data_IF_063713545367
#
_entry.id   IF_063713545367
#
_cell.length_a   1.000
_cell.length_b   1.000
_cell.length_c   1.000
_cell.angle_alpha   90.00
_cell.angle_beta   90.00
_cell.angle_gamma   90.00
#
_symmetry.space_group_name_H-M   'P 1'
#
loop_
_entity.id
_entity.type
_entity.pdbx_description
1 polymer ?
#
# COMPACT_ATOMS: atom_id res chain seq x y z
N UNK A 1 -47.00 -45.81 -31.25
CA UNK A 1 -46.47 -45.29 -30.96
C UNK A 1 -45.10 -44.83 -31.50
N UNK A 2 -44.88 -44.30 -32.47
CA UNK A 2 -43.51 -44.33 -33.32
C UNK A 2 -42.24 -43.61 -31.86
N UNK A 3 -41.24 -44.84 -32.46
CA UNK A 3 -39.97 -43.95 -31.30
C UNK A 3 -39.23 -43.19 -32.43
N UNK A 4 -39.65 -41.61 -31.72
CA UNK A 4 -38.75 -40.43 -32.63
C UNK A 4 -37.81 -40.42 -32.02
N UNK A 5 -36.44 -41.46 -33.01
CA UNK A 5 -34.95 -40.91 -32.45
C UNK A 5 -34.71 -39.55 -32.74
N UNK A 6 -34.36 -39.09 -31.89
CA UNK A 6 -34.04 -37.61 -31.16
C UNK A 6 -32.41 -37.08 -31.95
N UNK A 7 -32.17 -37.85 -32.66
CA UNK A 7 -31.07 -37.56 -33.75
C UNK A 7 -31.16 -35.79 -34.10
N UNK A 8 -30.02 -35.36 -33.31
CA UNK A 8 -29.88 -33.75 -33.57
C UNK A 8 -30.14 -33.76 -34.84
N UNK A 9 -31.45 -32.67 -34.92
CA UNK A 9 -31.39 -32.46 -36.49
C UNK A 9 -30.33 -32.14 -37.07
N UNK A 10 -29.41 -32.84 -37.84
CA UNK A 10 -28.26 -32.09 -38.86
C UNK A 10 -29.11 -31.35 -39.88
N UNK A 11 -28.34 -29.87 -39.79
CA UNK A 11 -28.91 -28.69 -40.68
C UNK A 11 -27.41 -28.21 -41.88
N UNK A 12 -28.21 -28.34 -43.19
CA UNK A 12 -27.37 -27.83 -44.80
C UNK A 12 -27.16 -26.40 -43.68
N UNK A 13 -25.49 -26.43 -44.11
CA UNK A 13 -25.14 -24.67 -44.05
C UNK A 13 -25.27 -23.92 -45.04
N UNK A 14 -25.66 -24.26 -45.99
CA UNK A 14 -26.10 -23.40 -47.01
C UNK A 14 -27.66 -23.13 -47.09
N UNK A 15 -28.51 -23.58 -46.82
CA UNK A 15 -29.93 -23.05 -46.86
C UNK A 15 -30.65 -23.53 -45.81
N UNK A 16 -29.65 -23.88 -44.59
CA UNK A 16 -30.44 -23.84 -43.25
C UNK A 16 -31.84 -24.61 -42.86
N UNK A 17 -32.00 -25.57 -43.76
CA UNK A 17 -32.99 -26.69 -43.56
C UNK A 17 -32.24 -27.83 -43.25
N UNK A 18 -33.28 -28.66 -42.63
CA UNK A 18 -33.14 -30.20 -41.86
C UNK A 18 -32.50 -30.95 -42.94
N UNK A 19 -31.31 -31.76 -42.94
CA UNK A 19 -30.88 -32.50 -44.01
C UNK A 19 -31.79 -33.42 -43.91
N UNK A 20 -32.76 -34.43 -44.90
CA UNK A 20 -33.03 -35.80 -45.10
C UNK A 20 -32.72 -36.93 -45.59
N UNK A 21 -31.59 -37.60 -45.15
CA UNK A 21 -30.80 -38.53 -45.99
C UNK A 21 -31.21 -39.57 -46.98
N UNK A 22 -32.73 -39.89 -46.07
CA UNK A 22 -33.58 -41.05 -46.91
C UNK A 22 -33.80 -40.53 -47.92
N UNK A 23 -34.23 -39.35 -48.25
CA UNK A 23 -35.00 -38.85 -49.14
C UNK A 23 -34.63 -37.86 -50.08
N UNK A 24 -33.59 -37.34 -49.51
CA UNK A 24 -33.03 -36.03 -50.53
C UNK A 24 -31.37 -36.33 -50.76
N UNK A 25 -30.95 -35.65 -51.72
CA UNK A 25 -29.55 -36.38 -52.61
C UNK A 25 -28.87 -35.22 -51.69
N UNK A 26 -28.30 -36.25 -50.63
CA UNK A 26 -26.99 -35.34 -49.91
C UNK A 26 -25.48 -35.52 -50.52
N UNK A 27 -24.98 -34.21 -50.27
CA UNK A 27 -23.33 -34.03 -51.48
C UNK A 27 -22.40 -33.92 -49.71
N UNK A 28 -21.00 -34.38 -49.87
CA UNK A 28 -20.29 -33.97 -49.11
C UNK A 28 -19.68 -33.88 -49.37
N UNK A 29 -17.76 -32.68 -48.59
CA UNK A 29 -16.77 -32.39 -48.91
C UNK A 29 -15.57 -33.81 -48.36
N UNK A 30 -15.05 -34.80 -49.05
CA UNK A 30 -14.53 -35.86 -49.01
C UNK A 30 -12.90 -35.54 -48.01
N UNK A 31 -12.58 -34.30 -47.94
CA UNK A 31 -11.77 -33.50 -47.23
C UNK A 31 -12.26 -33.59 -45.76
N UNK A 32 -13.35 -32.54 -45.88
CA UNK A 32 -13.52 -32.12 -44.48
C UNK A 32 -14.67 -32.65 -43.81
N UNK A 33 -15.62 -33.47 -44.40
CA UNK A 33 -16.43 -34.56 -44.07
C UNK A 33 -18.14 -33.36 -43.89
N UNK A 34 -17.95 -32.12 -44.67
CA UNK A 34 -18.93 -31.65 -44.62
C UNK A 34 -20.10 -31.76 -45.52
N UNK A 35 -21.72 -31.86 -45.10
CA UNK A 35 -22.69 -32.21 -46.09
C UNK A 35 -23.70 -31.38 -46.22
N UNK A 36 -24.22 -30.74 -47.68
CA UNK A 36 -24.94 -29.67 -47.79
C UNK A 36 -26.03 -30.63 -49.10
N UNK A 37 -27.24 -30.10 -49.32
CA UNK A 37 -28.17 -30.71 -50.15
C UNK A 37 -28.01 -30.39 -51.86
N UNK A 38 -27.18 -29.36 -51.69
CA UNK A 38 -26.96 -28.90 -53.14
C UNK A 38 -25.72 -28.09 -53.20
N UNK A 39 -24.00 -28.50 -52.67
CA UNK A 39 -22.79 -28.23 -52.79
C UNK A 39 -22.87 -27.40 -54.46
N UNK A 40 -22.97 -28.26 -55.29
CA UNK A 40 -22.81 -27.87 -56.71
C UNK A 40 -22.97 -26.03 -57.01
N UNK A 41 -24.39 -25.48 -56.66
CA UNK A 41 -24.65 -24.34 -57.00
C UNK A 41 -23.49 -23.45 -56.18
N UNK A 42 -23.31 -23.53 -54.87
CA UNK A 42 -22.05 -23.20 -54.07
C UNK A 42 -20.70 -22.99 -55.42
N UNK A 43 -20.51 -23.59 -55.94
CA UNK A 43 -19.01 -23.94 -56.94
C UNK A 43 -19.22 -22.68 -58.31
N UNK A 44 -20.56 -22.98 -58.35
CA UNK A 44 -20.93 -22.72 -59.85
C UNK A 44 -20.68 -20.92 -59.34
N UNK A 45 -21.28 -20.31 -58.57
CA UNK A 45 -20.92 -18.91 -57.83
C UNK A 45 -19.69 -18.55 -58.03
N UNK A 46 -18.80 -19.38 -57.44
CA UNK A 46 -17.22 -19.54 -57.10
C UNK A 46 -16.55 -19.29 -58.48
N UNK A 47 -16.77 -19.42 -59.76
CA UNK A 47 -16.46 -19.53 -60.70
C UNK A 47 -15.68 -18.36 -61.30
N UNK A 48 -16.00 -17.17 -60.80
CA UNK A 48 -15.20 -16.11 -61.51
C UNK A 48 -13.83 -16.26 -60.52
N UNK A 49 -12.86 -16.52 -60.66
CA UNK A 49 -11.16 -16.51 -60.01
C UNK A 49 -11.09 -16.65 -58.62
N UNK A 50 -12.24 -16.96 -57.96
CA UNK A 50 -11.88 -17.38 -56.43
C UNK A 50 -11.93 -19.13 -56.28
N UNK A 51 -10.42 -19.14 -55.37
CA UNK A 51 -10.56 -20.66 -55.05
C UNK A 51 -11.43 -21.19 -54.34
N UNK A 52 -12.10 -22.59 -54.79
CA UNK A 52 -13.07 -23.19 -54.69
C UNK A 52 -12.83 -23.65 -52.69
N UNK A 53 -13.88 -22.88 -51.92
CA UNK A 53 -13.60 -23.33 -50.89
C UNK A 53 -14.93 -23.77 -50.04
N UNK A 54 -14.73 -24.85 -48.81
CA UNK A 54 -15.89 -25.68 -48.17
C UNK A 54 -16.37 -24.11 -47.28
N UNK A 55 -17.77 -24.28 -47.64
CA UNK A 55 -18.37 -23.05 -46.80
C UNK A 55 -18.10 -22.92 -45.74
N UNK A 56 -18.42 -23.95 -44.56
CA UNK A 56 -18.07 -23.97 -43.44
C UNK A 56 -16.35 -23.96 -42.77
N UNK A 57 -15.92 -24.63 -42.79
CA UNK A 57 -14.36 -24.52 -42.69
C UNK A 57 -13.39 -23.65 -43.08
N UNK A 58 -13.87 -23.16 -44.61
CA UNK A 58 -12.99 -22.66 -45.46
C UNK A 58 -11.44 -23.27 -46.72
N UNK A 59 -11.61 -24.47 -45.96
CA UNK A 59 -10.66 -25.43 -46.47
C UNK A 59 -11.01 -25.63 -48.56
N UNK A 60 -9.49 -25.31 -48.80
CA UNK A 60 -9.49 -25.33 -50.57
C UNK A 60 -10.14 -26.89 -50.20
N UNK A 61 -10.83 -26.84 -51.94
CA UNK A 61 -11.74 -28.41 -52.13
C UNK A 61 -11.81 -28.10 -53.66
N UNK A 62 -12.00 -28.70 -54.56
CA UNK A 62 -12.12 -29.04 -55.90
C UNK A 62 -13.58 -29.90 -55.86
N UNK A 63 -14.05 -29.92 -57.13
CA UNK A 63 -15.26 -30.95 -57.53
C UNK A 63 -14.93 -32.32 -57.44
N UNK A 64 -13.70 -32.35 -57.70
CA UNK A 64 -13.29 -33.81 -57.55
C UNK A 64 -13.46 -34.04 -56.05
N UNK A 65 -13.59 -33.44 -54.95
CA UNK A 65 -13.92 -33.85 -53.48
C UNK A 65 -15.07 -34.16 -53.15
N UNK A 66 -16.06 -33.59 -54.17
CA UNK A 66 -17.98 -33.88 -53.79
C UNK A 66 -17.97 -35.17 -54.13
N UNK A 67 -18.67 -35.71 -53.01
CA UNK A 67 -19.67 -37.43 -53.31
C UNK A 67 -20.67 -37.17 -52.59
N UNK A 68 -21.34 -37.61 -53.73
CA UNK A 68 -22.73 -38.32 -53.33
C UNK A 68 -22.84 -38.94 -52.07
N UNK A 69 -23.82 -38.84 -51.51
CA UNK A 69 -23.94 -39.92 -50.00
C UNK A 69 -25.30 -40.89 -50.37
N UNK A 70 -25.17 -41.70 -50.43
CA UNK A 70 -25.81 -42.88 -50.37
C UNK A 70 -26.22 -43.64 -48.97
N UNK A 71 -27.28 -43.29 -48.91
CA UNK A 71 -28.01 -44.29 -47.27
C UNK A 71 -28.77 -45.02 -47.70
N UNK A 72 -28.29 -46.25 -47.55
CA UNK A 72 -28.50 -48.09 -47.32
C UNK A 72 -29.33 -47.94 -46.25
N UNK A 73 -31.16 -47.49 -46.25
CA UNK A 73 -31.75 -48.28 -45.44
C UNK A 73 -31.96 -49.29 -45.20
N UNK A 74 -31.73 -50.10 -43.42
CA UNK A 74 -31.60 -51.75 -42.78
C UNK A 74 -33.04 -51.42 -42.59
N UNK A 75 -33.64 -51.54 -43.37
CA UNK A 75 -35.27 -52.24 -43.30
C UNK A 75 -34.76 -53.45 -43.41
N UNK A 76 -35.48 -54.09 -42.28
CA UNK A 76 -35.88 -56.01 -42.60
C UNK A 76 -35.61 -56.56 -43.25
N UNK A 77 -34.12 -57.11 -43.28
CA UNK A 77 -33.36 -58.20 -44.23
C UNK A 77 -33.79 -59.47 -44.13
N UNK A 78 -35.36 -59.85 -43.57
CA UNK A 78 -36.31 -61.35 -43.49
C UNK A 78 -36.97 -61.77 -44.68
N UNK A 79 -37.06 -60.89 -45.91
CA UNK A 79 -38.00 -61.55 -46.67
C UNK A 79 -37.16 -61.84 -48.30
N UNK A 80 -36.36 -62.36 -47.76
CA UNK A 80 -35.32 -62.85 -49.17
C UNK A 80 -34.25 -63.85 -49.18
N UNK A 81 -35.36 -65.19 -48.31
CA UNK A 81 -34.46 -66.15 -48.25
C UNK A 81 -35.85 -67.26 -48.12
N UNK A 82 -36.66 -67.38 -48.17
CA UNK A 82 -37.42 -68.63 -48.58
C UNK A 82 -38.74 -68.51 -49.60
N UNK A 83 -38.68 -68.62 -50.63
CA UNK A 83 -39.28 -69.13 -51.58
C UNK A 83 -38.39 -70.01 -53.17
N UNK A 84 -38.45 -71.13 -52.58
CA UNK A 84 -38.10 -72.19 -53.72
C UNK A 84 -37.50 -73.01 -52.93
N UNK A 85 -37.89 -73.97 -52.17
CA UNK A 85 -38.71 -75.41 -53.12
C UNK A 85 -39.77 -76.50 -52.15
N UNK A 86 -41.04 -76.55 -53.12
CA UNK A 86 -41.67 -77.88 -53.25
C UNK A 86 -42.40 -78.57 -52.06
N UNK A 87 -43.68 -79.12 -52.19
CA UNK A 87 -44.62 -79.96 -51.86
C UNK A 87 -45.11 -80.09 -50.23
N UNK A 88 -45.99 -80.10 -50.45
CA UNK A 88 -46.86 -81.43 -49.13
C UNK A 88 -46.85 -82.83 -49.17
N UNK A 89 -45.91 -83.34 -48.58
CA UNK A 89 -46.43 -84.40 -48.07
C UNK A 89 -46.21 -84.44 -46.73
N UNK A 90 -46.71 -85.33 -45.59
CA UNK A 90 -47.12 -85.81 -44.55
C UNK A 90 -45.92 -85.42 -43.79
N UNK A 91 -45.24 -84.69 -42.82
CA UNK A 91 -44.60 -84.76 -41.72
C UNK A 91 -44.33 -85.66 -41.06
N UNK A 92 -43.23 -86.43 -41.45
CA UNK A 92 -42.45 -87.91 -40.31
C UNK A 92 -42.14 -87.24 -38.95
N UNK A 93 -43.42 -87.77 -38.33
CA UNK A 93 -43.37 -87.58 -36.75
C UNK A 93 -41.65 -87.00 -36.45
N UNK A 94 -41.26 -88.01 -36.43
CA UNK A 94 -39.75 -88.28 -35.95
C UNK A 94 -39.05 -86.97 -36.10
N UNK A 95 -39.21 -85.79 -37.88
CA UNK A 95 -38.77 -84.99 -38.41
C UNK A 95 -38.87 -83.80 -37.10
N UNK A 96 -40.37 -83.55 -37.30
CA UNK A 96 -41.16 -82.70 -36.22
C UNK A 96 -40.29 -82.97 -35.07
N UNK A 97 -40.56 -84.44 -34.09
CA UNK A 97 -39.66 -84.25 -32.90
C UNK A 97 -37.91 -84.00 -32.79
N UNK A 98 -37.63 -83.97 -33.92
CA UNK A 98 -36.19 -83.81 -33.76
C UNK A 98 -35.78 -82.07 -33.97
N UNK A 99 -37.04 -81.09 -34.81
CA UNK A 99 -37.45 -79.82 -34.96
C UNK A 99 -37.52 -78.83 -33.63
N UNK A 100 -38.47 -80.10 -33.08
CA UNK A 100 -39.18 -79.67 -31.37
C UNK A 100 -37.65 -79.92 -30.77
N UNK A 101 -36.61 -80.53 -30.86
CA UNK A 101 -35.34 -80.81 -29.94
C UNK A 101 -34.19 -79.63 -30.22
N UNK A 102 -34.39 -79.06 -31.56
CA UNK A 102 -33.51 -77.92 -31.98
C UNK A 102 -34.22 -76.44 -31.32
N UNK A 103 -35.23 -76.59 -31.09
CA UNK A 103 -36.62 -75.46 -30.73
C UNK A 103 -35.97 -75.74 -29.32
N UNK A 104 -36.74 -76.43 -28.73
CA UNK A 104 -35.96 -76.47 -27.07
C UNK A 104 -34.34 -75.91 -26.99
N UNK A 105 -33.71 -76.69 -27.31
CA UNK A 105 -32.32 -76.03 -27.24
C UNK A 105 -32.15 -74.70 -27.65
N UNK A 106 -32.25 -74.27 -28.60
CA UNK A 106 -32.55 -72.58 -28.80
C UNK A 106 -32.92 -71.58 -27.46
N UNK A 107 -34.53 -72.40 -27.52
CA UNK A 107 -35.12 -71.48 -26.11
C UNK A 107 -34.33 -71.42 -24.86
N UNK A 108 -33.74 -72.72 -24.34
CA UNK A 108 -32.68 -72.43 -23.14
C UNK A 108 -31.83 -71.85 -23.44
N UNK A 109 -31.14 -71.56 -24.88
CA UNK A 109 -29.82 -71.04 -24.94
C UNK A 109 -30.43 -69.76 -24.68
N UNK A 110 -31.77 -69.25 -25.46
CA UNK A 110 -31.80 -67.79 -25.22
C UNK A 110 -32.69 -67.02 -24.02
N UNK A 111 -33.34 -68.45 -23.13
CA UNK A 111 -33.83 -67.92 -22.06
C UNK A 111 -32.16 -67.57 -21.06
N UNK A 112 -31.24 -68.73 -21.09
CA UNK A 112 -29.86 -68.19 -20.24
C UNK A 112 -29.24 -66.74 -20.71
N UNK A 113 -29.21 -66.17 -22.13
CA UNK A 113 -28.57 -65.22 -22.27
C UNK A 113 -30.07 -64.07 -22.00
N UNK A 114 -31.01 -64.37 -22.19
CA UNK A 114 -31.85 -62.93 -21.28
C UNK A 114 -31.98 -63.00 -19.66
N UNK A 115 -31.54 -64.25 -18.86
CA UNK A 115 -31.21 -64.08 -17.63
C UNK A 115 -29.45 -63.32 -16.98
N UNK A 116 -28.83 -63.94 -18.36
CA UNK A 116 -27.67 -62.78 -18.08
C UNK A 116 -27.95 -61.28 -18.39
N UNK A 117 -28.36 -60.85 -19.44
CA UNK A 117 -28.97 -59.35 -19.87
C UNK A 117 -29.45 -58.85 -18.47
N UNK A 118 -30.52 -59.41 -17.62
CA UNK A 118 -31.33 -58.95 -16.66
C UNK A 118 -30.50 -58.52 -15.13
N UNK A 119 -29.54 -59.61 -15.26
CA UNK A 119 -28.63 -59.23 -14.27
C UNK A 119 -27.47 -58.20 -14.64
N UNK A 120 -27.24 -58.02 -15.82
CA UNK A 120 -26.47 -57.09 -16.18
C UNK A 120 -26.85 -55.28 -16.19
N UNK A 121 -28.09 -55.52 -16.44
CA UNK A 121 -29.18 -54.15 -16.73
C UNK A 121 -29.96 -53.59 -15.01
N UNK A 122 -29.53 -54.99 -14.11
CA UNK A 122 -29.68 -54.90 -12.81
C UNK A 122 -28.43 -53.98 -11.94
N UNK A 123 -27.09 -54.57 -12.25
CA UNK A 123 -25.80 -54.14 -12.14
C UNK A 123 -25.66 -52.77 -12.80
N UNK A 124 -25.95 -52.67 -13.89
CA UNK A 124 -25.92 -51.00 -13.97
C UNK A 124 -26.30 -50.05 -13.64
N UNK A 125 -27.54 -50.63 -13.41
CA UNK A 125 -28.51 -49.71 -12.45
C UNK A 125 -28.34 -49.38 -10.80
N UNK A 126 -27.85 -50.16 -10.91
CA UNK A 126 -27.37 -49.82 -9.33
C UNK A 126 -26.23 -49.18 -8.99
N UNK A 127 -25.09 -49.25 -10.31
CA UNK A 127 -24.07 -47.90 -10.79
C UNK A 127 -24.64 -46.82 -10.41
N UNK A 128 -25.93 -46.77 -11.33
CA UNK A 128 -26.34 -45.83 -12.10
C UNK A 128 -26.71 -44.96 -10.62
N UNK A 129 -27.15 -45.47 -9.73
CA UNK A 129 -27.76 -45.05 -8.98
C UNK A 129 -26.45 -44.43 -7.66
N UNK A 130 -25.47 -45.17 -7.70
CA UNK A 130 -24.58 -44.78 -6.77
C UNK A 130 -24.06 -43.71 -7.45
N UNK A 131 -23.59 -43.72 -8.59
CA UNK A 131 -23.17 -41.93 -9.67
C UNK A 131 -24.26 -41.18 -9.36
N UNK A 132 -25.47 -41.22 -9.22
CA UNK A 132 -26.25 -40.26 -8.76
C UNK A 132 -26.54 -39.83 -7.84
N UNK A 133 -26.33 -40.46 -6.71
CA UNK A 133 -25.70 -40.16 -5.01
C UNK A 133 -24.63 -39.19 -5.21
N UNK A 134 -23.55 -39.90 -5.77
CA UNK A 134 -22.35 -39.17 -5.53
C UNK A 134 -21.90 -37.62 -6.62
N UNK A 135 -22.63 -38.08 -7.09
CA UNK A 135 -23.23 -36.64 -7.85
C UNK A 135 -24.05 -35.27 -7.33
N UNK A 136 -25.15 -35.59 -6.47
CA UNK A 136 -25.66 -34.75 -5.56
C UNK A 136 -24.46 -34.25 -4.77
N UNK A 137 -24.22 -35.27 -3.81
CA UNK A 137 -22.93 -34.90 -3.32
C UNK A 137 -21.40 -33.79 -3.56
N UNK A 138 -21.47 -34.11 -4.68
CA UNK A 138 -20.03 -33.41 -5.23
C UNK A 138 -20.38 -32.24 -5.38
N UNK A 139 -21.75 -32.04 -6.21
CA UNK A 139 -22.32 -30.65 -6.55
C UNK A 139 -22.84 -30.24 -5.63
N UNK A 140 -23.18 -30.26 -4.39
CA UNK A 140 -22.99 -29.69 -2.94
C UNK A 140 -21.49 -29.14 -2.50
N UNK A 141 -20.97 -29.89 -2.59
CA UNK A 141 -19.29 -29.56 -2.34
C UNK A 141 -18.91 -28.50 -2.90
N UNK A 142 -18.87 -28.39 -4.19
CA UNK A 142 -18.59 -27.47 -5.24
C UNK A 142 -19.12 -26.23 -5.01
N UNK A 143 -20.69 -26.37 -4.53
CA UNK A 143 -20.68 -25.23 -4.43
C UNK A 143 -20.65 -24.42 -2.88
N UNK A 144 -20.62 -25.11 -1.96
CA UNK A 144 -19.62 -24.80 -0.66
C UNK A 144 -18.36 -24.21 -1.26
N UNK A 145 -17.46 -24.89 -1.39
CA UNK A 145 -16.24 -24.76 -2.26
C UNK A 145 -16.26 -23.04 -2.58
N UNK A 146 -16.99 -22.89 -3.62
CA UNK A 146 -17.13 -21.81 -4.11
C UNK A 146 -17.64 -20.56 -3.25
N UNK A 147 -18.41 -20.34 -2.51
CA UNK A 147 -19.00 -19.65 -1.26
C UNK A 147 -17.79 -19.13 -0.73
N UNK A 148 -17.23 -20.16 -0.14
CA UNK A 148 -15.93 -20.10 0.82
C UNK A 148 -14.80 -19.39 0.05
N UNK A 149 -14.70 -19.69 -1.40
CA UNK A 149 -13.85 -18.70 -2.37
C UNK A 149 -13.94 -17.15 -1.97
N UNK A 150 -15.40 -17.40 -2.77
CA UNK A 150 -15.80 -15.71 -2.36
C UNK A 150 -15.68 -15.05 -1.34
N UNK A 151 -15.63 -15.60 -0.31
CA UNK A 151 -15.69 -14.56 1.50
C UNK A 151 -14.23 -14.48 1.08
N UNK A 152 -13.61 -15.30 0.96
CA UNK A 152 -11.85 -15.61 1.35
C UNK A 152 -11.40 -14.36 -0.26
N UNK A 153 -12.23 -14.20 -0.90
CA UNK A 153 -11.23 -13.25 -2.26
C UNK A 153 -11.96 -11.79 -1.90
N UNK A 154 -13.18 -11.79 -0.48
CA UNK A 154 -13.94 -10.63 -0.50
C UNK A 154 -12.95 -9.69 0.83
N UNK A 155 -12.66 -10.88 1.43
CA UNK A 155 -11.86 -10.44 2.79
C UNK A 155 -9.93 -10.29 2.29
N UNK A 156 -9.63 -10.75 1.32
CA UNK A 156 -8.29 -10.81 0.45
C UNK A 156 -8.18 -9.04 0.26
N UNK A 157 -9.62 -8.68 -0.32
CA UNK A 157 -9.31 -7.26 -1.31
C UNK A 157 -9.59 -6.50 0.21
N UNK A 158 -10.25 -6.83 1.23
CA UNK A 158 -10.34 -5.74 2.25
C UNK A 158 -8.87 -5.90 2.97
N UNK A 159 -8.31 -6.65 3.01
CA UNK A 159 -7.28 -7.05 3.76
C UNK A 159 -6.00 -5.87 2.82
N UNK A 160 -6.18 -5.82 1.58
CA UNK A 160 -5.41 -5.15 0.32
C UNK A 160 -5.53 -4.02 1.02
N UNK A 161 -6.66 -3.17 1.22
CA UNK A 161 -7.09 -2.18 1.60
C UNK A 161 -6.68 -1.39 2.73
N UNK A 162 -6.74 -2.12 3.52
CA UNK A 162 -5.69 -1.91 4.64
C UNK A 162 -4.63 -1.98 4.56
N UNK A 163 -3.85 -2.98 4.14
CA UNK A 163 -2.77 -2.31 3.74
C UNK A 163 -2.06 -1.08 3.24
N UNK A 164 -2.63 -1.09 2.52
CA UNK A 164 -2.04 0.16 1.59
C UNK A 164 -2.74 1.53 2.13
N UNK A 165 -3.71 1.30 2.61
CA UNK A 165 -3.83 2.86 3.89
C UNK A 165 -2.91 2.63 4.67
N UNK A 166 -2.22 1.49 5.99
CA UNK A 166 -1.14 1.83 6.51
C UNK A 166 -0.07 2.34 5.83
N UNK A 167 0.39 1.68 4.55
CA UNK A 167 1.72 1.64 3.82
C UNK A 167 1.82 3.37 3.91
N UNK A 168 0.33 3.92 3.28
CA UNK A 168 0.35 5.51 2.99
C UNK A 168 0.60 6.28 4.49
N UNK A 169 0.15 6.19 5.30
CA UNK A 169 0.08 6.20 7.00
C UNK A 169 1.75 6.58 7.38
N UNK A 170 2.48 5.57 7.09
CA UNK A 170 4.05 4.92 7.63
C UNK A 170 4.89 6.09 6.57
N UNK A 171 4.34 6.28 5.16
CA UNK A 171 4.83 7.11 4.49
C UNK A 171 5.30 8.47 5.27
N UNK A 172 3.81 9.04 4.82
CA UNK A 172 3.13 10.11 6.34
C UNK A 172 4.01 10.25 7.26
N UNK A 173 3.77 9.55 8.28
CA UNK A 173 4.83 9.11 9.33
C UNK A 173 6.13 9.53 9.10
N UNK A 174 6.79 8.81 8.28
CA UNK A 174 8.16 9.10 7.89
C UNK A 174 8.61 10.59 7.46
N UNK A 175 8.19 10.84 6.41
CA UNK A 175 8.41 12.21 6.22
C UNK A 175 8.39 13.58 7.15
N UNK A 176 7.19 13.06 7.99
CA UNK A 176 7.18 14.30 9.11
C UNK A 176 7.76 13.85 10.29
N UNK A 177 8.45 12.71 10.49
CA UNK A 177 9.37 12.26 11.17
C UNK A 177 11.04 13.05 11.35
N UNK A 178 11.05 13.09 9.62
CA UNK A 178 12.06 13.65 8.96
C UNK A 178 12.37 15.01 9.36
N UNK A 179 11.22 15.41 8.70
CA UNK A 179 10.99 17.11 9.12
C UNK A 179 10.98 17.66 10.17
N UNK A 180 10.56 16.77 11.43
CA UNK A 180 11.17 16.94 12.89
C UNK A 180 12.34 16.95 13.15
N UNK A 181 12.58 16.35 12.73
CA UNK A 181 14.51 15.44 13.06
C UNK A 181 14.97 17.13 12.61
N UNK A 182 14.67 17.57 11.50
CA UNK A 182 15.47 18.55 10.86
C UNK A 182 15.48 19.92 11.53
N UNK A 183 14.02 20.20 12.06
CA UNK A 183 13.60 21.40 12.85
C UNK A 183 14.65 21.34 14.54
N UNK A 184 14.64 19.82 14.79
CA UNK A 184 15.22 19.51 16.46
C UNK A 184 17.29 19.83 15.80
N UNK A 185 17.09 19.54 15.14
CA UNK A 185 18.92 19.71 14.35
C UNK A 185 18.88 21.06 14.22
N UNK A 186 18.12 22.11 13.75
CA UNK A 186 18.31 23.56 13.66
C UNK A 186 17.93 24.16 14.34
N UNK A 187 17.02 24.02 15.58
CA UNK A 187 17.30 24.42 17.15
C UNK A 187 18.40 24.09 18.02
N UNK A 188 18.78 23.05 17.89
CA UNK A 188 19.97 22.85 18.79
C UNK A 188 21.26 23.34 17.98
N UNK A 189 21.37 23.89 16.73
CA UNK A 189 22.77 24.74 15.97
C UNK A 189 22.53 25.88 16.23
N UNK A 190 21.25 26.43 16.71
CA UNK A 190 20.93 28.38 16.95
C UNK A 190 21.29 28.13 18.81
N UNK A 191 20.45 26.87 19.68
CA UNK A 191 20.64 26.98 21.04
C UNK A 191 21.95 26.58 21.83
N UNK A 192 22.72 25.26 21.31
CA UNK A 192 24.06 24.65 21.78
C UNK A 192 25.14 25.78 21.40
N UNK A 193 25.99 26.68 22.18
CA UNK A 193 27.30 26.97 22.03
C UNK A 193 28.50 25.62 22.04
N UNK A 194 28.01 24.51 22.98
CA UNK A 194 28.94 23.36 23.23
C UNK A 194 29.08 22.62 22.38
N UNK A 195 28.82 22.52 20.77
CA UNK A 195 28.84 21.55 20.04
C UNK A 195 29.90 21.56 19.73
N UNK A 196 30.56 20.44 19.74
CA UNK A 196 31.83 20.00 18.83
C UNK A 196 31.91 20.18 17.08
N UNK A 197 32.41 20.01 16.63
CA UNK A 197 32.60 20.30 15.00
C UNK A 197 32.04 19.32 14.22
N UNK A 198 32.54 18.26 14.68
CA UNK A 198 31.65 16.58 14.09
C UNK A 198 30.28 17.03 14.72
N UNK A 199 29.57 17.19 15.75
CA UNK A 199 28.01 17.49 15.94
C UNK A 199 27.39 18.06 14.84
N UNK A 200 28.09 19.58 14.91
CA UNK A 200 27.50 20.64 13.64
C UNK A 200 27.64 20.35 12.46
N UNK A 201 28.54 18.95 11.84
CA UNK A 201 28.07 18.64 10.80
C UNK A 201 27.40 17.56 10.51
N UNK A 202 27.02 16.99 11.58
CA UNK A 202 25.85 15.77 11.73
C UNK A 202 24.48 16.30 11.40
N UNK A 203 24.36 17.20 12.41
CA UNK A 203 23.15 18.27 12.03
C UNK A 203 22.84 19.08 11.20
N UNK A 204 24.16 19.67 10.15
CA UNK A 204 23.30 20.37 9.07
C UNK A 204 23.62 19.07 8.31
N UNK A 205 23.79 18.18 8.14
CA UNK A 205 23.75 17.37 6.96
C UNK A 205 22.50 16.32 7.13
N UNK A 206 21.89 16.87 8.52
CA UNK A 206 19.83 16.27 7.86
C UNK A 206 19.50 16.90 7.10
N UNK A 207 19.49 18.00 6.58
CA UNK A 207 18.77 18.49 5.50
C UNK A 207 18.67 18.21 4.19
N UNK A 208 19.29 17.52 3.42
CA UNK A 208 19.97 17.17 2.12
C UNK A 208 19.98 16.05 1.39
N UNK A 209 19.44 16.48 0.25
CA UNK A 209 19.62 15.81 -1.15
C UNK A 209 20.14 16.65 -2.41
N UNK A 210 21.12 16.73 -2.36
CA UNK A 210 21.59 17.52 -3.48
C UNK A 210 22.87 18.35 -3.19
N UNK A 211 23.75 17.86 -4.56
CA UNK A 211 24.96 18.05 -4.81
C UNK A 211 25.94 19.69 -4.33
N UNK A 212 25.00 20.92 -4.60
CA UNK A 212 26.00 21.89 -4.81
C UNK A 212 25.53 22.93 -3.54
N UNK A 213 25.77 21.74 -2.32
CA UNK A 213 25.42 22.24 -0.83
C UNK A 213 26.16 22.26 0.21
N UNK A 214 27.30 21.03 -0.13
CA UNK A 214 28.36 21.14 0.79
C UNK A 214 29.23 22.36 1.49
N UNK A 215 29.04 22.94 0.19
CA UNK A 215 30.21 24.45 0.26
C UNK A 215 29.38 25.60 0.92
N UNK A 216 28.60 25.65 0.70
CA UNK A 216 27.71 26.50 1.49
C UNK A 216 27.25 26.03 3.10
N UNK A 217 27.48 24.84 2.96
CA UNK A 217 27.51 24.34 4.88
C UNK A 217 28.82 24.33 5.18
N UNK A 218 29.78 24.39 4.98
CA UNK A 218 30.92 24.21 5.21
C UNK A 218 31.39 25.86 5.42
N UNK A 219 30.53 26.69 4.57
CA UNK A 219 31.27 28.29 4.97
C UNK A 219 30.07 28.85 6.04
N UNK A 220 28.72 28.32 6.45
CA UNK A 220 27.96 28.16 7.46
C UNK A 220 28.77 27.66 9.21
N UNK A 221 28.60 26.11 8.98
CA UNK A 221 29.56 25.78 10.11
C UNK A 221 31.18 26.48 10.30
N UNK A 222 31.79 27.02 9.82
CA UNK A 222 33.01 27.96 9.94
C UNK A 222 32.35 28.84 11.04
N UNK A 223 31.25 29.88 10.06
CA UNK A 223 30.59 31.06 10.61
C UNK A 223 30.06 30.58 12.07
N UNK A 224 29.46 29.70 12.18
CA UNK A 224 28.52 29.46 13.53
C UNK A 224 29.82 28.73 15.06
N UNK A 225 30.97 28.15 14.47
CA UNK A 225 32.37 27.95 15.22
C UNK A 225 32.63 28.93 15.67
N UNK A 226 33.08 30.22 14.79
CA UNK A 226 33.71 31.37 15.00
C UNK A 226 32.53 32.30 15.87
N UNK A 227 31.40 32.51 15.90
CA UNK A 227 30.39 32.91 16.39
C UNK A 227 30.18 32.21 17.85
N UNK A 228 30.37 30.98 18.13
CA UNK A 228 30.26 30.15 19.26
C UNK A 228 31.32 30.51 20.31
N UNK A 229 32.47 30.72 19.85
CA UNK A 229 33.91 30.68 20.26
C UNK A 229 33.73 32.50 20.73
N UNK A 230 33.62 33.13 19.71
CA UNK A 230 33.29 34.68 20.18
C UNK A 230 32.65 34.85 21.43
N UNK A 231 31.41 34.37 21.31
CA UNK A 231 30.54 34.81 22.47
C UNK A 231 30.93 34.14 23.39
N UNK A 232 31.40 32.86 23.68
CA UNK A 232 32.31 32.13 25.01
C UNK A 232 33.22 33.50 25.63
N UNK A 233 34.06 33.78 24.86
CA UNK A 233 35.09 34.75 24.96
C UNK A 233 34.48 35.92 25.10
N UNK A 234 33.67 36.79 24.88
CA UNK A 234 32.62 37.07 24.98
C UNK A 234 32.26 37.53 26.97
N UNK A 235 31.87 36.19 27.00
CA UNK A 235 30.97 36.01 28.36
C UNK A 235 31.89 35.60 29.53
N UNK A 236 33.22 34.96 29.07
CA UNK A 236 34.58 35.44 29.85
C UNK A 236 35.04 36.80 30.41
N UNK A 237 34.96 37.91 29.11
CA UNK A 237 35.47 39.22 29.22
C UNK A 237 34.20 39.73 30.50
N UNK A 238 32.59 39.79 30.13
CA UNK A 238 31.58 40.23 31.30
C UNK A 238 31.83 39.97 32.54
N UNK A 239 32.45 38.36 32.63
CA UNK A 239 32.55 37.54 33.78
C UNK A 239 33.67 38.51 34.36
N UNK A 240 34.55 38.74 33.90
CA UNK A 240 35.95 39.13 34.74
C UNK A 240 35.40 40.86 34.80
N UNK A 241 34.81 41.51 34.23
CA UNK A 241 34.54 43.01 34.34
C UNK A 241 33.83 43.66 35.68
N UNK A 242 32.60 41.86 35.47
CA UNK A 242 31.65 42.51 36.91
C UNK A 242 32.26 41.86 37.92
N UNK A 243 32.83 41.49 37.61
CA UNK A 243 34.08 41.26 39.36
C UNK A 243 35.13 42.24 39.33
N UNK A 244 35.53 42.64 38.71
CA UNK A 244 36.31 44.26 38.39
C UNK A 244 35.57 45.08 39.02
N UNK A 245 34.57 45.63 38.51
CA UNK A 245 33.51 46.31 38.82
C UNK A 245 33.42 46.67 40.54
N UNK A 246 32.44 45.06 41.24
CA UNK A 246 32.71 44.40 42.12
C UNK A 246 32.84 45.11 43.43
N UNK A 247 34.75 44.56 42.78
CA UNK A 247 35.91 44.98 43.69
C UNK A 247 36.37 46.33 43.82
N UNK A 248 36.50 47.21 42.36
CA UNK A 248 36.19 48.45 42.37
C UNK A 248 35.31 49.40 43.06
N UNK A 249 33.64 48.81 43.19
CA UNK A 249 32.88 49.52 44.15
C UNK A 249 33.10 49.43 45.27
N UNK A 250 33.79 48.00 45.79
CA UNK A 250 34.38 47.99 47.49
C UNK A 250 34.98 48.46 47.86
N UNK A 251 36.42 48.91 46.93
CA UNK A 251 37.45 49.91 47.72
C UNK A 251 36.71 51.53 47.63
N UNK A 252 36.27 51.74 46.44
CA UNK A 252 35.34 53.27 46.56
C UNK A 252 34.15 53.42 48.07
N UNK A 253 34.02 52.05 47.85
CA UNK A 253 33.04 52.47 49.24
C UNK A 253 34.01 52.51 50.33
N UNK A 254 34.86 51.84 50.91
CA UNK A 254 35.84 51.90 51.78
C UNK A 254 36.30 53.13 51.72
N UNK A 255 37.24 53.81 50.87
CA UNK A 255 37.52 55.50 50.38
C UNK A 255 36.22 56.43 50.56
N UNK A 256 35.16 56.25 50.38
CA UNK A 256 34.02 57.36 50.78
C UNK A 256 33.94 56.88 52.15
N UNK A 257 34.19 55.49 53.19
CA UNK A 257 33.97 55.76 54.99
C UNK A 257 35.20 56.57 55.22
N UNK A 258 36.36 56.41 54.71
CA UNK A 258 37.38 56.93 55.33
C UNK A 258 37.54 58.54 55.33
N UNK A 259 36.91 59.21 54.28
CA UNK A 259 36.67 60.51 54.02
C UNK A 259 35.43 61.03 54.30
N UNK A 260 34.26 60.39 54.92
CA UNK A 260 33.50 60.42 55.98
C UNK A 260 34.00 60.84 57.29
N UNK A 261 34.87 59.79 57.79
CA UNK A 261 35.56 60.32 59.53
C UNK A 261 36.55 61.23 58.82
N UNK A 262 37.22 61.68 57.96
CA UNK A 262 38.35 62.60 57.94
C UNK A 262 36.91 63.93 58.01
N UNK A 263 36.18 64.38 57.37
CA UNK A 263 35.13 65.03 57.00
C UNK A 263 34.96 65.70 58.40
N UNK A 264 34.26 64.61 59.26
CA UNK A 264 33.80 64.86 60.86
C UNK A 264 34.78 65.16 61.30
N UNK A 265 36.17 64.77 61.45
CA UNK A 265 37.41 64.99 62.23
C UNK A 265 37.46 66.17 61.83
N UNK A 266 37.91 66.62 60.66
CA UNK A 266 37.87 68.52 60.04
C UNK A 266 37.03 69.66 60.69
N UNK A 267 35.51 68.81 60.69
CA UNK A 267 34.35 69.65 61.27
C UNK A 267 35.18 70.03 62.83
N UNK A 268 34.58 68.84 63.72
CA UNK A 268 35.38 68.82 65.18
C UNK A 268 36.69 69.86 65.02
N UNK A 269 38.03 70.00 64.18
CA UNK A 269 38.58 70.64 64.50
C UNK A 269 38.66 71.92 63.95
N UNK A 270 37.77 72.12 62.82
CA UNK A 270 36.91 74.21 62.86
C UNK A 270 36.51 74.37 63.81
N UNK A 271 35.40 73.76 64.54
CA UNK A 271 34.71 73.54 66.07
C UNK A 271 35.89 73.98 67.09
N UNK A 272 36.94 73.54 67.46
CA UNK A 272 38.23 73.83 68.49
C UNK A 272 38.81 75.11 67.87
N UNK A 273 39.04 75.28 66.93
CA UNK A 273 39.94 76.35 66.65
C UNK A 273 39.36 77.77 66.60
N UNK A 274 37.50 77.63 66.30
CA UNK A 274 36.56 78.64 66.09
C UNK A 274 36.37 78.90 68.21
N UNK A 275 36.40 77.98 68.34
CA UNK A 275 36.26 78.20 70.15
C UNK A 275 37.81 78.59 70.40
N UNK A 276 38.33 78.64 70.40
CA UNK A 276 39.93 78.50 70.79
C UNK A 276 40.22 79.92 70.06
N UNK A 277 39.89 80.71 68.56
CA UNK A 277 39.87 82.18 68.48
C UNK A 277 38.69 83.28 68.96
N UNK A 278 37.62 82.59 69.40
CA UNK A 278 37.09 83.79 70.22
C UNK A 278 37.24 83.23 71.88
N UNK A 279 37.95 82.52 72.30
CA UNK A 279 38.28 82.71 74.00
C UNK A 279 39.69 83.94 73.44
N UNK A 280 40.58 83.73 72.50
CA UNK A 280 41.80 84.56 72.15
C UNK A 280 40.94 85.88 72.04
N UNK A 281 40.19 86.43 71.32
CA UNK A 281 39.59 87.69 70.96
C UNK A 281 38.67 88.15 72.33
N UNK A 282 37.96 87.24 73.10
CA UNK A 282 37.71 87.58 74.35
C UNK A 282 38.26 88.32 75.19
N UNK A 283 39.67 87.57 75.45
CA UNK A 283 40.65 87.65 76.78
C UNK A 283 41.69 89.23 76.05
N UNK A 284 41.82 89.55 75.05
CA UNK A 284 42.46 90.23 74.29
C UNK A 284 41.13 91.72 74.41
N UNK A 285 39.86 91.40 74.59
CA UNK A 285 38.87 92.66 74.83
C UNK A 285 39.47 92.93 76.40
N UNK A 286 39.48 91.88 77.12
CA UNK A 286 39.47 92.12 78.32
C UNK A 286 40.79 93.06 78.84
N UNK A 287 42.07 92.41 78.11
CA UNK A 287 43.43 93.26 77.97
C UNK A 287 42.97 94.77 77.37
N UNK A 288 42.18 94.73 76.57
CA UNK A 288 42.00 96.25 76.40
C UNK A 288 41.11 97.26 77.08
N UNK A 289 40.10 96.90 77.63
CA UNK A 289 39.13 97.54 78.61
C UNK A 289 40.07 97.62 80.10
N UNK A 290 41.04 96.72 80.28
CA UNK A 290 41.92 96.86 81.51
C UNK A 290 42.99 98.08 80.90
N UNK A 291 43.38 98.32 79.83
CA UNK A 291 43.92 99.39 79.31
C UNK A 291 43.30 100.66 79.42
N UNK A 292 42.07 100.40 78.96
CA UNK A 292 41.41 101.83 78.85
C UNK A 292 40.89 101.97 80.22
N UNK A 293 40.82 101.36 81.09
CA UNK A 293 40.23 101.78 82.63
C UNK A 293 41.80 102.66 83.23
N UNK A 294 42.56 101.90 83.05
CA UNK A 294 43.75 102.38 83.55
C UNK A 294 44.07 103.81 82.70
N UNK A 295 43.94 104.09 82.02
CA UNK A 295 43.80 105.14 81.04
C UNK A 295 42.74 106.56 81.80
N UNK A 296 41.38 106.09 81.85
CA UNK A 296 40.51 106.96 82.38
C UNK A 296 41.39 107.22 83.85
N UNK A 297 41.28 106.49 84.71
CA UNK A 297 41.74 106.32 85.92
C UNK A 297 43.29 107.50 85.84
N UNK A 298 43.94 107.88 84.98
CA UNK A 298 44.85 108.87 85.05
C UNK A 298 43.84 110.14 84.64
N UNK A 299 43.06 110.12 83.20
CA UNK A 299 42.34 111.47 82.94
C UNK A 299 41.40 112.08 84.27
N UNK A 300 40.57 111.20 85.34
CA UNK A 300 40.38 111.83 86.70
C UNK A 300 41.36 112.40 87.69
N UNK A 301 42.67 112.38 87.08
CA UNK A 301 43.62 112.84 88.45
C UNK A 301 44.35 114.64 87.82
N UNK A 302 43.41 115.10 86.78
CA UNK A 302 44.23 116.28 86.14
C UNK A 302 42.91 116.95 85.74
N UNK A 303 41.79 117.24 86.39
CA UNK A 303 40.56 117.91 86.18
C UNK A 303 39.75 118.33 86.87
N UNK A 304 40.33 119.14 88.48
CA UNK A 304 39.66 119.81 88.92
C UNK A 304 40.53 120.70 89.91
N UNK A 305 39.93 121.86 89.14
CA UNK A 305 40.00 123.76 89.60
C UNK A 305 40.82 124.20 91.03
N UNK A 306 41.24 124.81 90.95
CA UNK A 306 41.29 126.31 91.91
C UNK A 306 42.83 126.77 91.97
#
# INVERSE_FOLDING_TARGET
>A
MVVDNAFAKTICSICYEDLKPIVEDLQSISICGHVFHELWSWFEYCSNGKKKNCPVCKQTCSEANVARLYFQSVGDQNDLSASQSTHGYFEDPKELQREVKRLERKAVGLNSVVENQQKELNAVNEELCNCKKQLKLEVMLKNNALEEKAVVQQLLHLKSEELNTLTSERVRLQERNMALAKELAALKLVSDLNLEEEDVLKLASLGKEGNNHKETIDILRKSLVIRNKSYKELMAKCNALGRGEARSLSKLGKANEKLKKLKTRVQELETVVEVKENKDLRAFKASKDDKETSALAKKCKYGGRA
#
